data_IF_424099693485
#
_entry.id   IF_424099693485
#
_cell.length_a   1.000
_cell.length_b   1.000
_cell.length_c   1.000
_cell.angle_alpha   90.00
_cell.angle_beta   90.00
_cell.angle_gamma   90.00
#
_symmetry.space_group_name_H-M   'P 1'
#
loop_
_entity.id
_entity.type
_entity.pdbx_description
1 polymer ?
#
# COMPACT_ATOMS: atom_id res chain seq x y z
N UNK A 1 -14.53 14.79 2.70
CA UNK A 1 -13.42 14.31 3.32
C UNK A 1 -12.13 15.50 3.54
N UNK A 2 -11.79 15.32 2.01
CA UNK A 2 -10.25 16.05 2.11
C UNK A 2 -10.41 17.73 2.18
N UNK A 3 -11.67 18.18 2.48
CA UNK A 3 -11.91 19.39 2.74
C UNK A 3 -11.62 19.77 4.32
N UNK A 4 -11.97 18.73 5.15
CA UNK A 4 -11.41 18.49 6.66
C UNK A 4 -11.02 18.27 7.29
N UNK A 5 -9.81 17.95 5.99
CA UNK A 5 -8.26 18.08 6.54
C UNK A 5 -7.60 19.46 7.03
N UNK A 6 -6.60 19.33 7.95
CA UNK A 6 -6.46 20.52 7.94
C UNK A 6 -5.23 20.82 7.05
N UNK A 7 -5.10 22.40 6.83
CA UNK A 7 -4.27 22.48 5.95
C UNK A 7 -3.07 22.15 5.49
N UNK A 8 -2.06 21.45 6.31
CA UNK A 8 -1.02 20.77 6.49
C UNK A 8 -1.14 19.81 6.31
N UNK A 9 -2.25 18.73 6.62
CA UNK A 9 -2.42 17.45 5.89
C UNK A 9 -3.54 17.37 4.20
N UNK A 10 -4.01 18.59 4.31
CA UNK A 10 -4.33 18.39 2.99
C UNK A 10 -2.58 18.93 1.58
N UNK A 11 -2.00 19.52 1.99
CA UNK A 11 -0.72 19.19 1.18
C UNK A 11 -0.44 17.92 1.73
N UNK A 12 0.23 17.25 2.32
CA UNK A 12 0.29 16.03 1.89
C UNK A 12 -0.21 15.55 1.58
N UNK A 13 -1.54 14.88 1.77
CA UNK A 13 -2.56 14.34 0.75
C UNK A 13 -2.40 14.62 -0.60
N UNK A 14 -2.39 16.08 -0.74
CA UNK A 14 -1.87 16.12 -2.29
C UNK A 14 -0.99 15.83 -2.68
N UNK A 15 0.19 15.36 -2.07
CA UNK A 15 1.61 14.76 -2.56
C UNK A 15 1.81 13.43 -2.10
N UNK A 16 0.65 12.81 -1.84
CA UNK A 16 0.43 11.29 -1.56
C UNK A 16 1.15 10.69 -0.48
N UNK A 17 1.39 12.00 0.55
CA UNK A 17 2.80 11.59 1.70
C UNK A 17 1.31 11.39 2.90
N UNK A 18 1.45 10.65 4.15
CA UNK A 18 1.24 10.58 5.31
C UNK A 18 2.02 11.07 6.32
N UNK A 19 1.13 11.49 7.37
CA UNK A 19 2.49 11.13 8.72
C UNK A 19 1.48 10.48 9.86
N UNK A 20 1.70 10.62 11.11
CA UNK A 20 1.71 10.09 12.19
C UNK A 20 0.56 10.61 12.48
N UNK A 21 -0.62 10.06 13.43
CA UNK A 21 -1.44 10.76 13.81
C UNK A 21 -3.23 11.25 12.43
N UNK A 22 -2.43 10.66 11.40
CA UNK A 22 -3.92 11.13 10.43
C UNK A 22 -4.84 10.00 10.50
N UNK A 23 -5.91 10.44 10.24
CA UNK A 23 -7.23 9.55 10.39
C UNK A 23 -7.22 8.63 8.71
N UNK A 24 -7.74 7.80 9.28
CA UNK A 24 -8.32 6.61 8.06
C UNK A 24 -8.28 7.17 7.17
N UNK A 25 -9.19 7.96 6.64
CA UNK A 25 -9.77 8.77 6.05
C UNK A 25 -8.97 9.34 4.54
N UNK A 26 -7.54 9.93 5.81
CA UNK A 26 -6.82 11.14 5.45
C UNK A 26 -5.76 10.02 4.51
N UNK A 27 -5.23 8.86 5.05
CA UNK A 27 -4.33 8.21 4.48
C UNK A 27 -4.81 7.17 3.39
N UNK A 28 -6.11 6.99 3.13
CA UNK A 28 -7.36 6.75 1.84
C UNK A 28 -6.77 7.55 0.87
N UNK A 29 -6.84 8.90 1.42
CA UNK A 29 -7.26 9.55 -0.11
C UNK A 29 -5.90 10.09 -0.48
N UNK A 30 -4.80 9.59 0.27
CA UNK A 30 -3.50 10.19 0.13
C UNK A 30 -3.20 8.59 -0.61
N UNK A 31 -3.09 7.42 -0.50
CA UNK A 31 -2.71 6.33 -0.71
C UNK A 31 -3.70 5.36 -1.27
N UNK A 32 -4.91 5.75 -1.42
CA UNK A 32 -5.81 5.28 -1.98
C UNK A 32 -6.39 3.99 -0.52
N UNK A 33 -7.27 2.60 -1.73
CA UNK A 33 -7.60 1.46 -1.07
C UNK A 33 -6.45 0.69 -1.07
N UNK A 34 -6.39 0.17 0.39
CA UNK A 34 -5.22 -0.84 0.59
C UNK A 34 -4.92 -1.83 0.10
N UNK A 35 -4.78 -2.67 -0.61
CA UNK A 35 -4.61 -4.33 -0.69
C UNK A 35 -5.12 -5.61 0.26
N UNK A 36 -4.64 -4.90 1.45
CA UNK A 36 -4.52 -6.19 2.47
C UNK A 36 -5.39 -4.96 3.83
N UNK A 37 -5.71 -5.33 4.76
CA UNK A 37 -6.30 -4.78 5.92
C UNK A 37 -5.92 -6.17 6.67
N UNK A 38 -5.01 -5.98 7.99
CA UNK A 38 -4.75 -7.01 8.62
C UNK A 38 -4.88 -6.54 10.29
N UNK A 39 -5.71 -7.15 11.16
CA UNK A 39 -5.60 -7.16 12.59
C UNK A 39 -3.95 -7.18 13.04
N UNK A 40 -4.33 -6.26 14.27
CA UNK A 40 -2.85 -5.85 14.46
C UNK A 40 -3.38 -5.36 15.96
N UNK A 41 -2.06 -5.68 16.82
CA UNK A 41 -2.26 -5.05 18.18
C UNK A 41 -0.96 -4.12 18.33
N UNK A 42 -1.62 -2.86 19.07
CA UNK A 42 -0.23 -1.89 19.82
C UNK A 42 -0.59 -2.06 21.71
N UNK A 43 0.38 -2.54 22.09
CA UNK A 43 0.55 -2.21 23.62
C UNK A 43 -0.70 -2.66 24.34
N UNK A 44 -1.32 -4.08 23.62
CA UNK A 44 -2.75 -4.82 23.67
C UNK A 44 -4.04 -4.16 23.37
N UNK A 45 -3.48 -3.18 22.64
CA UNK A 45 -5.28 -2.65 21.92
C UNK A 45 -5.29 -2.96 20.39
N UNK A 46 -6.73 -3.30 20.03
CA UNK A 46 -7.05 -3.53 18.50
C UNK A 46 -6.18 -2.45 17.62
N UNK A 47 -5.78 -2.83 16.60
CA UNK A 47 -5.23 -2.00 15.68
C UNK A 47 -5.39 -2.58 14.26
N UNK A 48 -5.36 -1.97 13.51
CA UNK A 48 -5.21 -2.45 11.71
C UNK A 48 -4.06 -1.46 11.25
N UNK A 49 -3.44 -3.06 10.16
CA UNK A 49 -2.47 -2.32 9.43
C UNK A 49 -2.79 -2.61 7.62
N UNK A 50 -2.73 -1.58 7.21
CA UNK A 50 -3.16 -1.28 6.04
C UNK A 50 -1.85 -1.76 4.61
N UNK A 51 -1.69 -2.55 4.70
CA UNK A 51 -0.57 -3.02 3.35
C UNK A 51 -1.01 -2.62 1.62
N UNK A 52 0.06 -2.31 1.70
CA UNK A 52 -0.18 -1.46 -0.27
C UNK A 52 0.66 -2.87 -0.83
N UNK A 53 0.35 -3.28 -1.91
CA UNK A 53 0.97 -4.12 -2.90
C UNK A 53 1.67 -3.51 -3.59
N UNK A 54 2.60 -4.27 -4.85
CA UNK A 54 3.04 -3.78 -5.54
C UNK A 54 3.22 -5.17 -6.45
N UNK A 55 2.68 -5.30 -7.69
CA UNK A 55 2.37 -6.37 -8.80
C UNK A 55 3.28 -6.31 -9.87
N UNK A 56 4.15 -6.86 -9.91
CA UNK A 56 4.96 -6.95 -10.96
C UNK A 56 5.13 -7.71 -11.96
N UNK A 57 4.81 -8.08 -13.21
CA UNK A 57 5.21 -9.19 -13.74
C UNK A 57 6.13 -8.86 -14.49
N UNK A 58 6.98 -10.37 -14.73
CA UNK A 58 8.67 -10.15 -15.32
C UNK A 58 8.73 -9.69 -16.19
N UNK A 59 9.06 -8.89 -16.57
CA UNK A 59 9.93 -8.68 -18.23
C UNK A 59 9.49 -9.43 -19.20
N UNK A 60 8.44 -9.00 -19.73
CA UNK A 60 8.43 -10.13 -20.95
C UNK A 60 9.52 -9.48 -22.00
N UNK A 61 10.18 -10.32 -22.31
CA UNK A 61 11.21 -10.02 -22.89
C UNK A 61 10.56 -9.76 -24.59
N UNK A 62 11.11 -9.81 -25.52
CA UNK A 62 10.69 -10.40 -26.46
C UNK A 62 8.94 -10.14 -26.79
N UNK A 63 8.35 -9.98 -26.03
CA UNK A 63 6.89 -9.64 -26.38
C UNK A 63 6.39 -10.66 -27.05
N UNK A 64 5.59 -10.62 -27.83
CA UNK A 64 4.91 -11.48 -28.09
C UNK A 64 5.67 -13.12 -28.87
N UNK A 65 6.63 -12.89 -28.92
CA UNK A 65 7.53 -14.27 -29.47
C UNK A 65 8.02 -15.23 -28.27
N UNK A 66 7.79 -14.17 -27.62
CA UNK A 66 7.91 -15.19 -26.36
C UNK A 66 7.01 -16.45 -25.58
N UNK A 67 6.12 -16.29 -26.47
CA UNK A 67 4.41 -17.04 -25.90
C UNK A 67 4.48 -18.03 -26.95
N UNK A 68 5.75 -19.05 -26.75
CA UNK A 68 5.20 -20.43 -26.87
C UNK A 68 4.12 -20.82 -26.36
N UNK A 69 3.41 -22.16 -26.46
CA UNK A 69 2.48 -22.35 -25.70
C UNK A 69 2.80 -22.75 -24.17
N UNK A 70 4.09 -23.06 -24.28
CA UNK A 70 4.35 -23.64 -22.82
C UNK A 70 4.90 -22.59 -21.86
N UNK A 71 4.85 -21.48 -22.45
CA UNK A 71 5.71 -20.22 -21.56
C UNK A 71 4.49 -19.81 -20.38
N UNK A 72 3.21 -20.08 -20.99
CA UNK A 72 1.93 -19.71 -20.02
C UNK A 72 2.09 -20.32 -18.64
N UNK A 73 2.67 -21.47 -19.15
CA UNK A 73 3.03 -22.49 -17.99
C UNK A 73 3.74 -21.43 -17.05
N UNK A 74 4.87 -21.58 -17.40
CA UNK A 74 6.01 -21.19 -16.71
C UNK A 74 6.67 -19.29 -16.76
N UNK A 75 5.31 -18.62 -17.22
CA UNK A 75 5.42 -17.18 -16.64
C UNK A 75 5.27 -17.67 -14.84
N UNK A 76 6.41 -16.81 -14.20
CA UNK A 76 6.32 -17.08 -13.09
C UNK A 76 5.48 -15.86 -12.40
N UNK A 77 4.88 -16.48 -11.18
CA UNK A 77 3.64 -15.63 -10.65
C UNK A 77 4.06 -14.05 -10.45
N UNK A 78 2.81 -13.16 -10.67
CA UNK A 78 3.60 -11.90 -10.75
C UNK A 78 4.07 -11.65 -9.29
N UNK A 79 5.18 -11.38 -9.39
CA UNK A 79 6.27 -10.59 -8.42
C UNK A 79 5.09 -9.69 -7.29
N UNK A 80 4.72 -10.14 -5.91
CA UNK A 80 4.15 -9.50 -4.85
C UNK A 80 4.52 -9.49 -4.46
N UNK A 81 4.71 -7.81 -3.44
CA UNK A 81 5.64 -7.38 -2.43
C UNK A 81 5.00 -6.44 -1.62
N UNK A 82 5.15 -6.40 -0.54
CA UNK A 82 4.31 -5.04 0.08
C UNK A 82 5.48 -3.28 -0.47
N UNK A 83 4.73 -2.67 -0.59
CA UNK A 83 5.73 -1.28 -1.05
C UNK A 83 5.49 -0.46 0.16
N UNK A 84 4.80 -0.79 0.87
CA UNK A 84 4.69 0.23 2.20
C UNK A 84 3.16 0.10 2.71
N UNK A 85 3.50 0.25 4.07
CA UNK A 85 2.04 -0.23 5.27
C UNK A 85 2.06 1.04 5.93
N UNK A 86 0.45 1.06 6.48
CA UNK A 86 0.17 2.01 7.28
C UNK A 86 -0.25 1.18 8.45
N UNK A 87 -0.20 1.41 10.30
CA UNK A 87 -1.07 0.66 11.12
C UNK A 87 -1.53 1.91 12.18
N UNK A 88 -3.02 1.44 11.78
CA UNK A 88 -3.78 2.59 12.59
C UNK A 88 -4.22 2.39 14.41
N UNK A 89 -3.98 3.03 14.98
CA UNK A 89 -4.69 3.09 16.47
C UNK A 89 -5.68 3.78 16.67
N UNK A 90 -6.91 3.15 16.92
CA UNK A 90 -7.88 4.53 17.25
C UNK A 90 -8.80 5.28 15.98
N UNK A 91 -7.97 4.98 14.95
CA UNK A 91 -8.19 5.40 13.82
C UNK A 91 -7.36 6.22 12.98
N UNK A 92 -6.27 6.29 13.94
CA UNK A 92 -5.24 7.35 13.27
C UNK A 92 -4.25 6.45 12.92
N UNK A 93 -3.06 7.00 11.93
CA UNK A 93 -1.99 6.23 12.09
C UNK A 93 -1.17 6.70 13.26
N UNK A 94 -0.71 5.14 13.69
CA UNK A 94 0.32 5.07 14.81
C UNK A 94 1.91 4.95 14.84
N UNK A 95 1.85 4.26 13.13
CA UNK A 95 2.82 4.42 12.19
C UNK A 95 2.88 3.71 11.13
N UNK A 96 4.11 4.51 10.31
CA UNK A 96 3.66 3.69 8.84
C UNK A 96 5.59 3.85 8.50
N UNK A 97 5.60 3.05 7.64
CA UNK A 97 7.08 2.81 6.50
C UNK A 97 6.77 2.57 4.82
N UNK A 98 7.49 2.85 4.60
CA UNK A 98 7.95 2.39 3.28
C UNK A 98 9.21 1.11 3.31
N UNK A 99 8.46 -0.18 2.51
CA UNK A 99 9.07 -1.27 2.12
C UNK A 99 10.52 -1.32 0.91
N UNK A 100 11.20 -1.72 1.35
CA UNK A 100 12.24 -2.22 -0.19
C UNK A 100 11.65 -2.88 -0.94
N UNK A 101 11.86 -2.49 -1.99
CA UNK A 101 11.37 -4.30 -3.26
C UNK A 101 12.12 -5.64 -2.31
N UNK A 102 12.11 -6.84 -2.63
CA UNK A 102 13.15 -7.72 -2.35
C UNK A 102 14.24 -8.08 -3.37
#
# INVERSE_FOLDING_TARGET
MYQRLSPNDQALVSQGQIREGMSTDAVWLAWGTPDQKIPASIRDRPAETWVYLRYETPPSYGGPYYYGPFDWSYIPPKFIYPIRAATFSNGRVAYFGYLPPP
#
